data_IF_181856819856
#
_entry.id   IF_181856819856
#
_cell.length_a   1.000
_cell.length_b   1.000
_cell.length_c   1.000
_cell.angle_alpha   90.00
_cell.angle_beta   90.00
_cell.angle_gamma   90.00
#
_symmetry.space_group_name_H-M   'P 1'
#
loop_
_entity.id
_entity.type
_entity.pdbx_description
1 polymer ?
#
# COMPACT_ATOMS: atom_id res chain seq x y z
N UNK A 1 -9.79 10.87 -2.01
CA UNK A 1 -8.50 10.23 -2.76
C UNK A 1 -7.07 10.77 -3.08
N UNK A 2 -6.96 12.14 -4.11
CA UNK A 2 -5.64 12.62 -4.09
C UNK A 2 -5.07 13.19 -2.86
N UNK A 3 -5.83 13.72 -1.84
CA UNK A 3 -5.25 14.68 -0.94
C UNK A 3 -4.63 13.41 -0.15
N UNK A 4 -5.57 12.34 0.20
CA UNK A 4 -5.48 10.90 1.43
C UNK A 4 -4.10 10.36 0.61
N UNK A 5 -3.47 10.26 -0.84
CA UNK A 5 -2.54 9.28 -1.36
C UNK A 5 -1.44 10.00 -1.49
N UNK A 6 -1.41 11.58 -1.43
CA UNK A 6 -0.30 12.73 -1.30
C UNK A 6 0.03 12.29 0.34
N UNK A 7 -0.87 12.40 1.18
CA UNK A 7 -0.39 12.42 2.63
C UNK A 7 0.08 10.85 3.42
N UNK A 8 -1.09 10.18 2.12
CA UNK A 8 0.13 8.38 2.32
C UNK A 8 1.67 8.43 1.93
N UNK A 9 1.65 8.98 1.08
CA UNK A 9 3.13 8.95 0.26
C UNK A 9 4.00 9.45 1.01
N UNK A 10 3.61 10.90 1.57
CA UNK A 10 4.28 11.96 2.40
C UNK A 10 5.01 10.91 3.89
N UNK A 11 3.85 10.37 4.41
CA UNK A 11 4.12 9.98 5.67
C UNK A 11 4.59 8.19 5.53
N UNK A 12 4.54 7.95 4.89
CA UNK A 12 4.49 6.33 4.65
C UNK A 12 3.12 5.19 5.17
N UNK A 13 2.42 6.30 5.87
CA UNK A 13 1.12 5.53 6.19
C UNK A 13 0.59 4.42 5.29
N UNK A 14 0.84 2.98 5.45
CA UNK A 14 0.02 1.94 4.94
C UNK A 14 -1.16 2.27 4.80
N UNK A 15 -2.11 2.36 6.17
CA UNK A 15 -3.51 3.04 6.12
C UNK A 15 -4.19 3.78 5.40
N UNK A 16 -3.71 4.94 5.53
CA UNK A 16 -3.97 5.72 4.86
C UNK A 16 -3.50 5.40 3.01
N UNK A 17 -2.82 4.79 2.86
CA UNK A 17 -2.48 4.04 1.61
C UNK A 17 -3.55 3.05 1.02
N UNK A 18 -4.07 2.24 1.72
CA UNK A 18 -5.23 1.37 1.33
C UNK A 18 -6.01 1.84 1.40
N UNK A 19 -6.68 2.99 2.22
CA UNK A 19 -8.00 4.05 2.27
C UNK A 19 -7.86 4.37 0.74
N UNK A 20 -6.55 5.86 0.31
CA UNK A 20 -6.89 6.25 -0.84
C UNK A 20 -7.32 4.98 -1.98
N UNK A 21 -6.46 4.15 -2.11
CA UNK A 21 -6.55 3.23 -2.83
C UNK A 21 -8.32 2.37 -3.00
N UNK A 22 -8.77 1.99 -1.86
CA UNK A 22 -10.07 2.08 -1.37
C UNK A 22 -11.43 3.36 -2.32
N UNK A 23 -10.85 4.09 -2.05
CA UNK A 23 -11.12 5.39 -2.98
C UNK A 23 -11.49 5.28 -4.36
N UNK A 24 -10.56 4.91 -5.16
CA UNK A 24 -10.38 4.98 -6.20
C UNK A 24 -11.35 4.32 -6.76
N UNK A 25 -11.84 4.76 -7.99
CA UNK A 25 -13.49 4.26 -8.69
C UNK A 25 -13.10 2.71 -9.51
N UNK A 26 -11.58 2.77 -9.95
CA UNK A 26 -10.95 1.47 -10.47
C UNK A 26 -10.40 0.57 -10.11
N UNK A 27 -10.69 0.56 -8.44
CA UNK A 27 -10.14 -0.31 -7.71
C UNK A 27 -12.03 -1.09 -6.85
N UNK A 28 -12.16 -2.62 -7.61
CA UNK A 28 -13.20 -3.15 -7.23
C UNK A 28 -13.06 -3.62 -5.59
N UNK A 29 -13.93 -3.29 -4.75
CA UNK A 29 -14.48 -3.57 -3.52
C UNK A 29 -14.15 -5.06 -3.51
N UNK A 30 -12.98 -5.05 -2.42
CA UNK A 30 -12.94 -6.74 -2.00
C UNK A 30 -11.93 -6.75 -0.90
N UNK A 31 -11.58 -8.11 -0.66
CA UNK A 31 -10.39 -8.35 0.26
C UNK A 31 -9.10 -8.23 -0.78
N UNK A 32 -8.88 -8.73 -2.30
CA UNK A 32 -8.05 -8.82 -3.33
C UNK A 32 -7.39 -6.95 -3.18
N UNK A 33 -8.11 -5.79 -2.92
CA UNK A 33 -7.60 -4.74 -2.67
C UNK A 33 -6.31 -4.26 -2.49
N UNK A 34 -6.57 -4.98 -1.01
CA UNK A 34 -5.52 -4.92 0.09
C UNK A 34 -3.84 -5.96 -0.84
N UNK A 35 -4.73 -7.14 -0.89
CA UNK A 35 -3.24 -7.74 -1.14
C UNK A 35 -2.81 -7.51 -2.78
N UNK A 36 -3.64 -6.68 -3.69
CA UNK A 36 -2.83 -6.07 -4.58
C UNK A 36 -2.28 -4.39 -4.12
N UNK A 37 -2.64 -3.90 -3.24
CA UNK A 37 -2.00 -2.87 -2.71
C UNK A 37 -0.49 -3.17 -2.22
N UNK A 38 -0.21 -4.44 -1.14
CA UNK A 38 0.58 -5.32 -1.47
C UNK A 38 1.60 -5.42 -2.17
N UNK A 39 0.69 -5.71 -3.48
CA UNK A 39 1.91 -6.20 -4.16
C UNK A 39 2.50 -4.88 -5.38
N UNK A 40 2.01 -3.90 -5.11
CA UNK A 40 2.32 -2.70 -5.38
C UNK A 40 3.64 -1.92 -5.10
N UNK A 41 3.44 -2.33 -3.67
CA UNK A 41 4.24 -1.72 -2.62
C UNK A 41 6.02 -2.51 -2.94
N UNK A 42 5.71 -4.03 -2.87
CA UNK A 42 6.32 -4.38 -2.78
C UNK A 42 7.23 -4.53 -4.70
N UNK A 43 6.50 -4.59 -5.54
CA UNK A 43 7.03 -4.40 -6.64
C UNK A 43 7.91 -3.04 -7.09
N UNK A 44 7.35 -1.66 -6.58
CA UNK A 44 7.81 -0.47 -6.45
C UNK A 44 9.18 -0.45 -5.09
N UNK A 45 9.37 -1.33 -4.41
CA UNK A 45 10.27 -0.90 -3.21
C UNK A 45 11.44 0.11 -3.18
N UNK A 46 12.04 -0.03 -3.98
CA UNK A 46 13.01 0.64 -4.38
C UNK A 46 13.00 2.55 -4.61
N UNK A 47 11.43 2.82 -4.82
CA UNK A 47 10.95 4.12 -5.12
C UNK A 47 9.98 4.29 -3.96
N UNK A 48 10.28 3.99 -3.01
CA UNK A 48 9.01 4.17 -1.89
C UNK A 48 10.00 3.75 -0.51
N UNK A 49 11.09 4.61 -0.31
CA UNK A 49 11.34 4.93 0.83
C UNK A 49 10.61 4.97 1.86
N UNK A 50 9.75 5.84 1.89
CA UNK A 50 8.85 6.54 3.05
C UNK A 50 7.76 4.81 3.52
N UNK A 51 7.73 4.11 2.89
CA UNK A 51 6.64 2.96 3.14
C UNK A 51 8.13 2.03 3.33
N UNK A 52 9.26 1.64 3.48
CA UNK A 52 10.22 0.71 3.67
C UNK A 52 9.49 -0.26 5.50
N UNK A 53 8.79 0.38 6.18
CA UNK A 53 8.84 -0.31 7.09
C UNK A 53 7.55 -1.15 7.08
N UNK A 54 6.44 -0.55 6.35
CA UNK A 54 5.36 -1.23 5.54
C UNK A 54 5.46 -2.45 5.10
N UNK A 55 7.03 -2.18 3.92
CA UNK A 55 7.34 -3.22 3.37
C UNK A 55 8.00 -4.31 3.62
N UNK A 56 8.87 -4.17 4.64
CA UNK A 56 9.37 -5.41 5.05
C UNK A 56 8.54 -5.38 6.02
N UNK A 57 7.45 -5.20 6.39
CA UNK A 57 6.23 -6.04 7.43
C UNK A 57 5.83 -7.14 6.46
N UNK A 58 5.67 -6.54 5.23
CA UNK A 58 4.34 -7.35 4.28
C UNK A 58 5.33 -8.69 3.61
N UNK A 59 6.95 -8.29 3.40
CA UNK A 59 7.84 -9.49 2.99
C UNK A 59 7.71 -10.33 4.25
N UNK A 60 7.82 -10.29 5.64
CA UNK A 60 8.08 -11.42 6.94
C UNK A 60 6.50 -11.96 6.97
N UNK A 61 5.61 -11.00 6.23
CA UNK A 61 4.47 -12.27 6.60
C UNK A 61 4.05 -12.78 5.68
N UNK A 62 4.60 -12.73 3.91
CA UNK A 62 4.91 -13.43 3.14
C UNK A 62 5.53 -14.63 3.84
N UNK A 63 6.73 -14.60 3.61
CA UNK A 63 7.84 -15.58 4.18
C UNK A 63 7.58 -16.43 4.95
N UNK A 64 6.07 -16.30 6.02
CA UNK A 64 5.58 -17.27 7.30
C UNK A 64 4.43 -17.90 6.12
N UNK A 65 4.20 -17.75 5.71
CA UNK A 65 2.58 -18.29 5.16
C UNK A 65 2.99 -19.82 4.04
#
# INVERSE_FOLDING_TARGET
MELVTVQAAMTGDYSLALQAFTLNPLISNGLQAEALLQDMLLAHENYLPQFAPAIEHIKERRNNQ
#
